data_IF_862979061123
#
_entry.id   IF_862979061123
#
_cell.length_a   1.000
_cell.length_b   1.000
_cell.length_c   1.000
_cell.angle_alpha   90.00
_cell.angle_beta   90.00
_cell.angle_gamma   90.00
#
_symmetry.space_group_name_H-M   'P 1'
#
loop_
_entity.id
_entity.type
_entity.pdbx_description
1 polymer ?
#
# COMPACT_ATOMS: atom_id res chain seq x y z
N UNK A 1 -68.43 53.16 33.28
CA UNK A 1 -67.76 53.45 34.63
C UNK A 1 -66.79 52.16 34.62
N UNK A 2 -65.51 53.28 34.41
CA UNK A 2 -64.26 52.06 33.87
C UNK A 2 -63.58 51.74 35.75
N UNK A 3 -64.45 50.02 35.58
CA UNK A 3 -63.09 49.32 36.51
C UNK A 3 -61.69 49.65 37.00
N UNK A 4 -61.57 50.09 37.83
CA UNK A 4 -59.93 49.90 38.11
C UNK A 4 -59.33 48.16 38.65
N UNK A 5 -58.88 48.02 37.78
CA UNK A 5 -57.91 46.67 37.97
C UNK A 5 -56.40 47.21 38.87
N UNK A 6 -56.86 47.34 40.30
CA UNK A 6 -55.43 47.44 40.92
C UNK A 6 -54.49 46.43 40.60
N UNK A 7 -53.21 46.72 39.52
CA UNK A 7 -52.14 46.17 39.04
C UNK A 7 -51.21 45.41 40.43
N UNK A 8 -51.40 44.21 40.82
CA UNK A 8 -50.78 43.58 41.86
C UNK A 8 -49.09 43.47 41.39
N UNK A 9 -48.52 44.17 42.17
CA UNK A 9 -46.97 44.11 41.72
C UNK A 9 -46.71 42.82 42.38
N UNK A 10 -45.66 42.29 41.74
CA UNK A 10 -45.28 40.67 41.90
C UNK A 10 -44.05 41.25 43.11
N UNK A 11 -44.14 40.56 44.42
CA UNK A 11 -43.78 40.40 45.57
C UNK A 11 -42.18 40.46 45.11
N UNK A 12 -41.04 40.96 45.92
CA UNK A 12 -39.78 41.29 45.35
C UNK A 12 -38.94 39.99 45.77
N UNK A 13 -39.83 39.24 46.42
CA UNK A 13 -38.60 37.94 46.51
C UNK A 13 -38.98 36.77 45.05
N UNK A 14 -40.32 36.61 44.23
CA UNK A 14 -40.53 36.66 43.19
C UNK A 14 -39.33 37.36 42.31
N UNK A 15 -38.82 38.21 42.18
CA UNK A 15 -37.75 38.80 41.09
C UNK A 15 -36.47 37.85 42.03
N UNK A 16 -36.26 37.57 43.07
CA UNK A 16 -35.02 36.80 43.57
C UNK A 16 -35.51 35.25 43.06
N UNK A 17 -36.10 34.89 43.31
CA UNK A 17 -36.74 33.35 42.68
C UNK A 17 -36.39 33.41 40.95
N UNK A 18 -37.17 34.27 40.48
CA UNK A 18 -36.25 34.47 38.60
C UNK A 18 -35.42 34.30 38.62
N UNK A 19 -34.68 35.60 39.00
CA UNK A 19 -32.83 35.79 39.25
C UNK A 19 -32.22 34.37 39.52
N UNK A 20 -32.82 33.57 40.19
CA UNK A 20 -32.11 32.13 40.47
C UNK A 20 -32.14 31.34 39.81
N UNK A 21 -33.28 31.43 39.42
CA UNK A 21 -34.00 30.38 38.71
C UNK A 21 -33.58 30.48 36.88
N UNK A 22 -33.19 31.69 36.38
CA UNK A 22 -33.04 31.97 35.14
C UNK A 22 -31.71 32.66 34.58
N UNK A 23 -30.66 33.33 35.59
CA UNK A 23 -29.09 33.35 35.93
C UNK A 23 -28.42 32.56 36.46
N UNK A 24 -28.86 32.38 37.74
CA UNK A 24 -28.19 31.47 38.63
C UNK A 24 -28.03 30.02 38.34
N UNK A 25 -29.40 29.29 37.81
CA UNK A 25 -29.14 27.87 37.86
C UNK A 25 -28.13 28.08 36.35
N UNK A 26 -28.54 28.63 35.40
CA UNK A 26 -27.26 28.32 34.14
C UNK A 26 -25.95 28.72 34.16
N UNK A 27 -25.50 30.08 34.87
CA UNK A 27 -24.51 30.17 35.43
C UNK A 27 -23.52 29.03 35.97
N UNK A 28 -24.57 28.31 37.27
CA UNK A 28 -24.14 27.11 37.76
C UNK A 28 -23.71 25.86 37.28
N UNK A 29 -24.67 25.92 36.08
CA UNK A 29 -24.91 24.59 35.17
C UNK A 29 -23.57 24.58 33.78
N UNK A 30 -23.63 26.15 33.98
CA UNK A 30 -22.04 26.32 32.57
C UNK A 30 -21.10 26.25 33.57
N UNK A 31 -20.56 26.49 34.56
CA UNK A 31 -19.26 26.50 35.43
C UNK A 31 -19.18 24.46 35.95
N UNK A 32 -20.06 23.92 35.96
CA UNK A 32 -20.11 22.79 36.42
C UNK A 32 -19.64 21.94 34.92
N UNK A 33 -20.20 22.44 34.16
CA UNK A 33 -20.04 21.71 32.81
C UNK A 33 -18.10 22.12 32.37
N UNK A 34 -17.93 23.25 32.74
CA UNK A 34 -16.42 23.93 32.61
C UNK A 34 -15.15 23.02 33.65
N UNK A 35 -15.90 23.03 34.76
CA UNK A 35 -15.23 22.07 35.55
C UNK A 35 -14.83 20.64 35.10
N UNK A 36 -16.01 19.72 34.20
CA UNK A 36 -15.91 18.69 34.05
C UNK A 36 -14.88 18.57 32.76
N UNK A 37 -14.92 19.79 31.86
CA UNK A 37 -14.29 19.67 31.08
C UNK A 37 -12.60 20.39 31.19
N UNK A 38 -11.95 20.75 32.83
CA UNK A 38 -10.72 20.78 32.74
C UNK A 38 -10.06 19.65 32.18
N UNK A 39 -9.51 19.27 30.83
CA UNK A 39 -8.32 18.33 30.61
C UNK A 39 -7.31 17.94 31.81
N UNK A 40 -7.97 16.92 32.54
CA UNK A 40 -7.10 16.31 33.48
C UNK A 40 -5.51 16.65 33.22
N UNK A 41 -5.16 17.95 34.21
CA UNK A 41 -3.64 18.42 33.63
C UNK A 41 -2.98 17.28 33.71
N UNK A 42 -1.76 16.92 32.43
CA UNK A 42 -1.17 15.08 32.26
C UNK A 42 -0.55 15.17 33.27
N UNK A 43 -1.10 14.16 34.04
CA UNK A 43 -0.13 13.50 35.40
C UNK A 43 0.96 12.65 34.47
N UNK A 44 1.90 13.55 34.83
CA UNK A 44 3.59 12.59 34.70
C UNK A 44 3.39 11.52 34.48
N UNK A 45 2.83 10.84 33.98
CA UNK A 45 2.93 8.87 33.63
C UNK A 45 4.11 9.19 34.13
N UNK A 46 3.76 8.41 35.38
CA UNK A 46 4.72 7.62 36.45
C UNK A 46 5.56 6.67 35.15
N UNK A 47 6.78 7.12 35.20
CA UNK A 47 7.39 6.63 33.63
C UNK A 47 7.23 5.21 34.66
N UNK A 48 6.69 4.13 33.86
CA UNK A 48 7.20 2.40 34.35
C UNK A 48 8.64 2.54 33.99
N UNK A 49 9.33 1.63 34.45
CA UNK A 49 10.69 1.79 34.19
C UNK A 49 10.95 1.17 32.62
N UNK A 50 10.73 2.05 31.74
CA UNK A 50 11.20 1.21 30.23
C UNK A 50 12.65 1.16 30.31
N UNK A 51 12.80 -0.31 31.20
CA UNK A 51 14.58 -0.60 30.75
C UNK A 51 14.86 -0.36 29.24
N UNK A 52 15.50 0.79 29.03
CA UNK A 52 16.29 1.47 28.20
C UNK A 52 16.41 0.82 27.32
N UNK A 53 15.10 0.24 26.18
CA UNK A 53 15.42 -0.52 24.65
C UNK A 53 16.73 0.18 24.40
N UNK A 54 17.82 -0.31 24.50
CA UNK A 54 18.82 0.25 23.60
C UNK A 54 18.70 -0.06 22.00
N UNK A 55 18.38 0.67 21.11
CA UNK A 55 17.94 0.75 19.94
C UNK A 55 19.19 -0.17 19.25
N UNK A 56 18.47 -1.84 18.71
CA UNK A 56 19.65 -2.46 18.19
C UNK A 56 20.53 -1.85 17.44
N UNK A 57 21.67 -2.13 17.08
CA UNK A 57 22.65 -1.60 15.81
C UNK A 57 22.20 -1.93 14.27
N UNK A 58 21.49 -3.52 14.24
CA UNK A 58 21.18 -4.23 13.27
C UNK A 58 19.75 -3.60 12.77
N UNK A 59 19.52 -3.57 11.50
CA UNK A 59 18.26 -3.51 10.79
C UNK A 59 16.88 -3.81 11.61
N UNK A 60 16.16 -3.32 11.25
CA UNK A 60 15.11 -4.38 11.83
C UNK A 60 15.00 -5.81 10.77
N UNK A 61 14.59 -6.87 11.23
CA UNK A 61 14.04 -8.36 10.76
C UNK A 61 13.42 -8.14 9.51
N UNK A 62 13.78 -8.80 8.45
CA UNK A 62 12.98 -8.63 7.18
C UNK A 62 11.71 -8.94 7.81
N UNK A 63 11.37 -8.56 6.87
CA UNK A 63 9.01 -9.26 6.92
C UNK A 63 8.99 -10.45 5.72
N UNK A 64 9.26 -11.06 6.16
CA UNK A 64 9.22 -12.48 5.28
C UNK A 64 7.26 -12.57 4.38
N UNK A 65 7.72 -13.15 3.16
CA UNK A 65 6.38 -13.53 2.71
C UNK A 65 5.95 -14.37 3.42
N UNK A 66 4.21 -14.27 3.55
CA UNK A 66 3.19 -14.80 4.43
C UNK A 66 3.43 -16.39 4.12
N UNK A 67 4.10 -17.17 4.25
CA UNK A 67 4.01 -18.76 4.60
C UNK A 67 2.81 -19.23 5.41
N UNK A 68 1.95 -19.95 5.04
CA UNK A 68 1.35 -20.53 6.66
C UNK A 68 1.17 -22.06 6.36
N UNK A 69 0.80 -22.64 7.71
CA UNK A 69 1.25 -24.00 7.55
C UNK A 69 -0.49 -24.43 7.22
N UNK A 70 -0.40 -25.50 6.63
CA UNK A 70 -1.50 -26.56 5.49
C UNK A 70 -2.07 -27.00 6.87
N UNK A 71 -3.15 -26.34 7.28
CA UNK A 71 -4.32 -26.84 8.57
C UNK A 71 -5.53 -26.64 8.46
N UNK A 72 -6.14 -27.81 8.99
CA UNK A 72 -7.79 -27.40 8.97
C UNK A 72 -8.00 -25.96 9.84
N UNK A 73 -9.25 -25.32 9.88
CA UNK A 73 -9.60 -24.27 10.21
C UNK A 73 -9.53 -24.23 11.87
N UNK A 74 -9.62 -25.74 12.47
CA UNK A 74 -10.35 -25.78 13.27
C UNK A 74 -9.25 -26.07 14.55
N UNK A 75 -8.43 -26.85 13.50
CA UNK A 75 -6.94 -27.29 14.03
C UNK A 75 -6.75 -25.40 14.48
N UNK A 76 -6.10 -24.98 13.50
CA UNK A 76 -5.67 -23.47 13.18
C UNK A 76 -6.01 -22.89 14.60
N UNK A 77 -7.84 -22.94 14.86
CA UNK A 77 -8.09 -22.39 15.95
C UNK A 77 -7.79 -22.59 17.15
N UNK A 78 -7.30 -24.01 17.42
CA UNK A 78 -7.32 -24.65 18.71
C UNK A 78 -5.55 -24.23 19.11
N UNK A 79 -4.60 -24.22 18.07
CA UNK A 79 -3.31 -23.62 18.15
C UNK A 79 -3.15 -22.42 18.36
N UNK A 80 -3.57 -21.54 17.48
CA UNK A 80 -3.97 -20.21 18.15
C UNK A 80 -4.63 -19.64 19.41
N UNK A 81 -5.40 -20.32 20.05
CA UNK A 81 -6.23 -20.34 21.20
C UNK A 81 -4.53 -20.84 22.22
N UNK A 82 -4.44 -21.75 22.13
CA UNK A 82 -3.12 -22.26 22.83
C UNK A 82 -2.53 -21.27 23.47
N UNK A 83 -1.80 -20.43 22.42
CA UNK A 83 -0.32 -19.58 22.61
C UNK A 83 -1.34 -18.25 23.25
N UNK A 84 -0.53 -17.91 24.39
CA UNK A 84 -1.18 -16.76 25.27
C UNK A 84 -1.07 -15.78 24.80
N UNK A 85 -1.99 -14.15 25.33
CA UNK A 85 -1.54 -12.96 24.83
C UNK A 85 -0.82 -12.55 25.68
N UNK A 86 0.81 -12.07 24.83
CA UNK A 86 1.53 -11.07 25.79
C UNK A 86 1.10 -9.94 26.93
N UNK A 87 1.91 -10.46 28.13
CA UNK A 87 1.46 -9.66 29.64
C UNK A 87 2.27 -8.41 29.61
N UNK A 88 2.96 -7.98 28.11
CA UNK A 88 3.87 -6.77 28.25
C UNK A 88 2.95 -5.55 28.05
N UNK A 89 3.08 -4.48 28.30
CA UNK A 89 2.53 -3.21 28.16
C UNK A 89 2.04 -2.79 27.23
N UNK A 90 0.83 -3.11 26.72
CA UNK A 90 0.81 -2.45 25.14
C UNK A 90 -0.04 -0.95 25.05
N UNK A 91 0.23 0.03 25.00
CA UNK A 91 0.29 1.79 24.95
C UNK A 91 -0.70 2.11 23.56
N UNK A 92 -1.35 2.62 23.62
CA UNK A 92 -2.12 3.43 22.45
C UNK A 92 -0.64 3.66 21.67
N UNK A 93 -1.14 3.55 20.08
CA UNK A 93 -0.12 4.25 18.95
C UNK A 93 -0.50 5.60 19.79
N UNK A 94 0.70 6.37 19.11
CA UNK A 94 0.38 8.03 19.02
C UNK A 94 -0.71 8.37 17.52
N UNK A 95 -1.34 9.35 18.20
CA UNK A 95 -2.15 9.75 16.94
C UNK A 95 -1.63 10.34 15.33
N UNK A 96 -1.82 9.92 14.41
CA UNK A 96 -1.25 9.84 13.26
C UNK A 96 -2.23 10.74 12.65
N UNK A 97 -1.31 11.95 12.48
CA UNK A 97 -1.75 13.04 11.30
C UNK A 97 -0.85 12.91 10.08
N UNK A 98 -1.77 13.02 9.20
CA UNK A 98 -1.59 13.27 7.58
C UNK A 98 -0.43 13.79 7.35
N UNK A 99 0.17 14.32 6.24
CA UNK A 99 1.25 15.29 6.03
C UNK A 99 1.38 15.05 4.54
N UNK A 100 1.00 15.84 3.95
CA UNK A 100 1.26 15.98 2.19
C UNK A 100 0.30 16.98 1.50
N UNK A 101 0.01 16.79 0.55
CA UNK A 101 -0.77 17.84 -0.24
C UNK A 101 -2.15 17.07 -0.52
N UNK A 102 -3.33 17.72 -0.76
CA UNK A 102 -4.78 17.41 -0.95
C UNK A 102 -4.95 16.11 -1.40
N UNK A 103 -4.53 15.84 -2.70
CA UNK A 103 -4.46 14.83 -3.54
C UNK A 103 -3.67 13.75 -2.82
N UNK A 104 -2.14 14.44 -2.10
CA UNK A 104 -1.69 12.94 -1.55
C UNK A 104 -3.12 11.95 -0.23
N UNK A 105 -3.76 12.95 0.34
CA UNK A 105 -4.26 12.88 1.28
C UNK A 105 -5.90 12.12 0.79
N UNK A 106 -6.29 12.62 -0.63
CA UNK A 106 -7.38 11.69 -1.29
C UNK A 106 -6.91 10.49 -1.53
N UNK A 107 -5.57 10.24 -1.96
CA UNK A 107 -5.05 8.93 -2.89
C UNK A 107 -4.56 8.21 -1.15
N UNK A 108 -4.52 8.44 -0.18
CA UNK A 108 -3.79 7.97 1.29
C UNK A 108 -5.22 7.65 2.04
N UNK A 109 -6.24 8.06 1.62
CA UNK A 109 -7.84 7.63 1.76
C UNK A 109 -8.34 6.57 1.49
N UNK A 110 -8.14 7.19 -0.11
CA UNK A 110 -8.91 5.98 -0.58
C UNK A 110 -7.69 4.24 -0.36
N UNK A 111 -6.47 4.42 -0.58
CA UNK A 111 -5.86 3.06 -0.02
C UNK A 111 -5.93 2.80 1.41
N UNK A 112 -5.98 3.61 2.07
CA UNK A 112 -6.38 2.85 3.51
C UNK A 112 -7.94 2.64 3.59
N UNK A 113 -9.05 2.79 2.85
CA UNK A 113 -9.97 2.38 2.72
C UNK A 113 -10.34 1.48 2.29
N UNK A 114 -9.98 1.07 0.99
CA UNK A 114 -9.61 -0.35 0.19
C UNK A 114 -8.63 -1.14 1.24
N UNK A 115 -7.90 -0.96 2.15
CA UNK A 115 -7.06 -2.47 2.77
C UNK A 115 -8.18 -2.28 4.02
N UNK A 116 -8.77 -1.31 4.56
CA UNK A 116 -10.12 -2.11 5.68
C UNK A 116 -11.18 -2.57 5.03
N UNK A 117 -11.97 -2.19 4.04
CA UNK A 117 -12.82 -2.90 3.58
C UNK A 117 -12.68 -4.44 2.90
N UNK A 118 -11.63 -4.25 2.34
CA UNK A 118 -11.32 -5.56 1.65
C UNK A 118 -10.72 -6.97 2.82
N UNK A 119 -10.27 -6.20 3.95
CA UNK A 119 -10.09 -7.30 5.06
C UNK A 119 -10.93 -7.63 6.00
N UNK A 120 -11.89 -6.42 6.82
CA UNK A 120 -12.49 -6.04 7.64
C UNK A 120 -14.13 -6.64 7.08
N UNK A 121 -14.76 -6.40 5.72
CA UNK A 121 -15.69 -6.54 4.78
C UNK A 121 -16.73 -5.44 5.85
N UNK A 122 -17.68 -5.93 6.49
CA UNK A 122 -19.03 -5.08 6.92
C UNK A 122 -18.91 -4.51 8.17
N UNK A 123 -17.11 -5.25 8.97
CA UNK A 123 -17.10 -4.96 10.30
C UNK A 123 -16.51 -3.55 10.31
N UNK A 124 -17.20 -2.46 11.03
CA UNK A 124 -16.71 -1.24 11.42
C UNK A 124 -15.07 -1.12 12.43
N UNK A 125 -15.19 -2.16 13.40
CA UNK A 125 -14.42 -2.20 14.88
C UNK A 125 -13.03 -2.88 13.86
N UNK A 126 -13.31 -4.09 12.93
CA UNK A 126 -12.26 -4.52 12.00
C UNK A 126 -11.56 -3.50 11.49
N UNK A 127 -12.46 -2.57 10.69
CA UNK A 127 -11.68 -1.49 9.54
C UNK A 127 -11.02 -0.72 10.70
N UNK A 128 -11.45 -0.12 11.46
CA UNK A 128 -10.23 0.86 12.18
C UNK A 128 -9.21 -0.25 13.05
N UNK A 129 -9.76 -1.22 13.37
CA UNK A 129 -7.86 -1.82 13.67
C UNK A 129 -6.68 -2.47 12.78
N UNK A 130 -7.30 -2.57 11.36
CA UNK A 130 -6.42 -2.78 10.05
C UNK A 130 -6.20 -1.27 9.64
N UNK A 131 -6.68 -0.60 9.72
CA UNK A 131 -6.66 1.34 9.70
C UNK A 131 -5.55 1.46 10.53
N UNK A 132 -4.92 1.34 11.52
CA UNK A 132 -4.53 1.33 12.96
C UNK A 132 -3.25 0.50 12.40
N UNK A 133 -3.34 -0.69 12.14
CA UNK A 133 -1.86 -1.61 11.26
C UNK A 133 -1.16 -0.91 10.53
N UNK A 134 -1.88 -0.59 9.60
CA UNK A 134 -1.49 0.21 8.58
C UNK A 134 -0.94 1.46 8.99
N UNK A 135 -1.02 2.03 9.47
CA UNK A 135 -0.26 3.61 9.84
C UNK A 135 0.53 2.98 10.83
N UNK A 136 0.94 2.21 11.51
CA UNK A 136 1.88 1.52 12.21
C UNK A 136 3.06 1.36 11.49
N UNK A 137 2.72 0.57 10.37
CA UNK A 137 3.10 -0.01 9.38
C UNK A 137 4.01 1.33 8.83
N UNK A 138 3.67 2.43 8.42
CA UNK A 138 4.21 3.49 7.54
C UNK A 138 5.32 4.01 8.64
N UNK A 139 4.84 4.46 10.17
CA UNK A 139 5.75 4.60 11.01
C UNK A 139 7.57 3.43 11.50
N UNK A 140 7.15 2.23 10.93
CA UNK A 140 7.81 1.49 11.68
C UNK A 140 8.86 1.51 10.58
N UNK A 141 10.56 1.30 10.63
CA UNK A 141 11.54 1.65 9.77
C UNK A 141 11.11 0.54 8.55
N UNK A 142 10.52 -0.57 8.84
CA UNK A 142 10.82 -1.92 8.42
C UNK A 142 9.88 -1.94 6.70
N UNK A 143 9.10 -1.02 6.77
CA UNK A 143 7.70 -0.77 6.06
C UNK A 143 8.22 0.54 5.18
N UNK A 144 7.01 0.01 4.01
CA UNK A 144 7.09 1.78 2.96
C UNK A 144 6.76 2.88 3.92
N UNK A 145 6.69 3.78 3.47
CA UNK A 145 6.65 5.19 4.23
C UNK A 145 5.32 5.93 4.01
N UNK A 146 4.75 5.37 2.88
CA UNK A 146 3.25 6.28 2.32
C UNK A 146 2.13 4.88 3.10
N UNK A 147 1.36 5.06 2.83
CA UNK A 147 -0.26 4.46 2.90
C UNK A 147 -0.20 3.53 2.15
N UNK A 148 -0.04 4.25 0.76
CA UNK A 148 -0.59 3.45 -0.42
C UNK A 148 0.76 2.44 -0.71
N UNK A 149 2.05 2.66 -0.32
CA UNK A 149 2.59 2.00 -0.55
C UNK A 149 2.98 0.69 0.40
N UNK A 150 2.39 0.87 1.69
CA UNK A 150 2.53 -0.27 2.64
C UNK A 150 0.92 -1.16 2.12
N UNK A 151 -0.01 -0.51 1.59
CA UNK A 151 -1.47 -1.24 1.55
C UNK A 151 -0.70 -1.99 -0.04
N UNK A 152 -0.74 -1.36 -0.95
CA UNK A 152 -0.31 -2.48 -1.85
C UNK A 152 1.30 -2.93 -1.71
N UNK A 153 1.96 -2.90 -0.94
CA UNK A 153 3.23 -3.64 -0.93
C UNK A 153 3.25 -4.79 -1.21
N UNK A 154 4.23 -5.33 -2.64
CA UNK A 154 4.48 -6.67 -3.47
C UNK A 154 3.29 -6.99 -4.16
N UNK A 155 2.40 -6.09 -4.88
CA UNK A 155 1.20 -6.35 -5.20
C UNK A 155 1.26 -6.30 -7.43
N UNK A 156 3.03 -6.05 -7.36
CA UNK A 156 3.20 -7.23 -8.43
C UNK A 156 3.57 -8.70 -8.58
N UNK A 157 3.48 -9.41 -7.97
CA UNK A 157 3.63 -10.64 -7.21
C UNK A 157 2.08 -11.55 -7.79
N UNK A 158 2.15 -12.57 -8.28
CA UNK A 158 1.16 -13.16 -7.73
C UNK A 158 0.46 -14.14 -6.37
N UNK A 159 1.61 -14.28 -5.64
CA UNK A 159 1.74 -14.27 -4.05
C UNK A 159 2.32 -13.64 -3.30
N UNK A 160 2.40 -13.62 -1.97
CA UNK A 160 3.06 -12.80 -1.15
C UNK A 160 2.73 -11.77 -1.12
N UNK A 161 2.01 -11.02 -1.39
CA UNK A 161 1.34 -9.86 -1.36
C UNK A 161 0.89 -9.38 0.19
N UNK A 162 1.14 -7.98 0.84
CA UNK A 162 1.51 -7.72 1.77
C UNK A 162 -0.51 -7.93 2.65
N UNK A 163 -1.24 -7.45 1.74
CA UNK A 163 -2.40 -7.98 1.56
C UNK A 163 -3.03 -8.54 0.33
N UNK A 164 -3.48 -9.97 1.01
CA UNK A 164 -3.97 -10.56 -0.18
C UNK A 164 -4.75 -10.52 -1.44
N UNK A 165 -5.82 -9.13 -0.91
CA UNK A 165 -6.36 -8.91 -1.74
C UNK A 165 -6.21 -8.12 -2.93
N UNK A 166 -4.48 -8.08 -3.15
CA UNK A 166 -3.69 -7.31 -3.81
C UNK A 166 -3.58 -8.05 -5.11
N UNK A 167 -3.61 -9.47 -5.42
CA UNK A 167 -2.85 -9.77 -5.99
C UNK A 167 -4.17 -11.63 -5.69
N UNK A 168 -4.90 -11.93 -5.07
CA UNK A 168 -5.63 -12.83 -5.24
C UNK A 168 -7.18 -12.37 -5.86
N UNK A 169 -7.16 -11.14 -6.65
CA UNK A 169 -8.34 -11.16 -7.69
C UNK A 169 -9.23 -10.66 -6.66
N UNK A 170 -9.36 -10.76 -5.51
CA UNK A 170 -10.50 -10.08 -4.66
C UNK A 170 -10.82 -8.53 -5.35
N UNK A 171 -10.05 -7.27 -6.13
CA UNK A 171 -9.94 -6.04 -6.24
C UNK A 171 -11.03 -6.32 -7.62
N UNK A 172 -11.49 -7.35 -8.25
CA UNK A 172 -12.51 -7.74 -8.70
C UNK A 172 -13.89 -7.20 -8.09
N UNK A 173 -14.06 -7.77 -7.06
CA UNK A 173 -15.32 -7.48 -6.33
C UNK A 173 -15.40 -6.48 -5.65
N UNK A 174 -16.88 -5.93 -6.08
CA UNK A 174 -17.58 -4.26 -5.85
C UNK A 174 -18.54 -4.91 -4.80
N UNK A 175 -17.86 -3.54 -3.59
CA UNK A 175 -18.70 -3.57 -2.20
C UNK A 175 -19.82 -2.72 -2.53
N UNK A 176 -20.64 -2.18 -1.71
CA UNK A 176 -21.24 -1.25 -1.84
C UNK A 176 -21.33 0.12 -1.30
N UNK A 177 -21.75 1.01 -2.23
CA UNK A 177 -21.46 2.74 -2.24
C UNK A 177 -21.07 2.71 -0.40
N UNK A 178 -22.34 2.19 0.44
CA UNK A 178 -22.44 3.08 1.28
C UNK A 178 -21.45 2.09 2.34
N UNK A 179 -20.61 0.91 2.13
CA UNK A 179 -19.68 0.39 2.38
C UNK A 179 -18.36 1.40 2.55
N UNK A 180 -18.00 1.43 0.92
CA UNK A 180 -16.89 1.98 0.35
C UNK A 180 -16.80 3.29 1.90
N UNK A 181 -17.86 4.20 1.65
CA UNK A 181 -18.34 5.95 1.92
C UNK A 181 -17.56 5.70 3.88
N UNK A 182 -18.32 4.62 4.14
CA UNK A 182 -17.94 4.42 5.32
C UNK A 182 -16.52 3.95 5.70
N UNK A 183 -15.90 2.81 5.20
CA UNK A 183 -14.54 2.85 5.42
C UNK A 183 -13.34 3.82 4.60
N UNK A 184 -14.01 4.97 3.84
CA UNK A 184 -13.35 6.38 3.86
C UNK A 184 -13.11 6.94 5.20
N UNK A 185 -14.21 7.16 5.80
CA UNK A 185 -14.50 8.40 6.73
C UNK A 185 -13.83 7.22 7.97
N UNK A 186 -13.54 6.31 7.94
CA UNK A 186 -12.79 5.72 9.15
C UNK A 186 -11.35 5.56 8.67
N UNK A 187 -10.75 5.93 7.38
CA UNK A 187 -9.63 6.45 6.92
C UNK A 187 -9.38 7.56 7.53
N UNK A 188 -10.48 9.01 6.86
CA UNK A 188 -10.16 10.13 6.90
C UNK A 188 -9.86 10.25 8.93
N UNK A 189 -10.77 9.73 9.70
CA UNK A 189 -10.81 10.14 10.95
C UNK A 189 -9.32 9.42 11.72
N UNK A 190 -8.58 8.40 10.78
CA UNK A 190 -7.65 7.73 11.67
C UNK A 190 -6.17 8.54 10.94
N UNK A 191 -6.36 9.03 9.51
CA UNK A 191 -5.46 9.54 8.89
C UNK A 191 -5.42 11.67 9.73
N UNK A 192 -6.33 11.88 10.11
CA UNK A 192 -6.42 12.73 11.32
C UNK A 192 -6.28 12.91 12.53
N UNK A 193 -5.71 11.22 13.10
CA UNK A 193 -5.03 11.35 14.07
C UNK A 193 -6.01 10.15 15.47
N UNK A 194 -6.92 9.80 15.04
CA UNK A 194 -8.04 8.88 15.60
C UNK A 194 -7.17 7.60 15.84
N UNK A 195 -6.64 7.19 17.00
CA UNK A 195 -6.49 6.04 17.42
C UNK A 195 -7.44 4.97 17.72
N UNK A 196 -7.10 3.53 17.07
CA UNK A 196 -7.87 2.83 17.92
C UNK A 196 -6.85 1.88 18.80
N UNK A 197 -7.04 2.36 19.86
CA UNK A 197 -6.72 1.69 21.24
C UNK A 197 -5.78 0.06 21.18
N UNK A 198 -6.47 -0.67 20.82
CA UNK A 198 -7.00 -1.93 21.15
C UNK A 198 -5.67 -2.19 20.79
N UNK A 199 -5.07 -2.28 19.54
CA UNK A 199 -4.17 -2.35 18.44
C UNK A 199 -3.10 -2.24 18.52
N UNK A 200 -2.79 -1.62 19.88
CA UNK A 200 -1.06 -0.16 19.96
C UNK A 200 -0.66 -0.62 19.00
N UNK A 201 0.79 -0.86 18.89
CA UNK A 201 2.01 -0.93 18.04
C UNK A 201 2.12 -2.25 17.24
N UNK A 202 0.65 -2.57 17.21
CA UNK A 202 0.65 -4.09 16.23
C UNK A 202 1.22 -3.52 14.90
N UNK A 203 2.14 -4.65 13.92
CA UNK A 203 2.34 -4.57 12.62
C UNK A 203 1.74 -5.45 11.90
N UNK A 204 1.34 -6.49 12.60
CA UNK A 204 0.93 -7.79 11.81
C UNK A 204 -0.32 -8.08 12.30
N UNK A 205 -0.78 -9.22 11.65
CA UNK A 205 -2.01 -9.64 12.38
C UNK A 205 -2.68 -10.80 11.07
N UNK A 206 -3.37 -11.57 11.53
CA UNK A 206 -4.09 -12.78 10.79
C UNK A 206 -5.15 -13.24 11.35
N UNK A 207 -6.20 -14.15 10.71
CA UNK A 207 -7.31 -14.53 11.13
C UNK A 207 -7.12 -15.80 12.26
N UNK A 208 -8.14 -16.02 12.89
CA UNK A 208 -8.21 -17.17 14.22
C UNK A 208 -7.90 -18.41 13.36
N UNK A 209 -8.70 -18.96 12.16
CA UNK A 209 -8.00 -19.69 11.16
C UNK A 209 -7.34 -20.33 10.36
N UNK A 210 -6.23 -19.45 10.60
CA UNK A 210 -4.79 -19.61 9.78
C UNK A 210 -4.03 -19.87 11.10
N UNK A 211 -2.77 -19.91 10.86
CA UNK A 211 -1.33 -20.01 11.55
C UNK A 211 -0.35 -19.83 10.05
N UNK A 212 0.32 -18.31 10.31
CA UNK A 212 1.51 -17.91 9.53
C UNK A 212 2.86 -18.33 10.60
N UNK A 213 3.92 -18.35 9.70
CA UNK A 213 5.58 -19.30 10.20
C UNK A 213 5.88 -18.24 10.89
N UNK A 214 5.43 -17.11 10.94
CA UNK A 214 6.03 -15.96 11.54
C UNK A 214 5.48 -15.39 12.96
N UNK A 215 3.95 -16.10 13.02
CA UNK A 215 3.04 -15.67 14.08
C UNK A 215 4.01 -16.09 15.31
N UNK A 216 4.31 -17.27 15.72
CA UNK A 216 5.55 -17.68 16.89
C UNK A 216 6.35 -16.96 17.21
N UNK A 217 7.06 -16.26 16.58
CA UNK A 217 8.17 -15.07 16.34
C UNK A 217 7.60 -13.98 17.03
N UNK A 218 6.40 -13.44 17.56
CA UNK A 218 6.03 -12.34 16.96
C UNK A 218 5.15 -12.54 18.85
N UNK A 219 4.98 -11.27 19.21
CA UNK A 219 4.31 -10.98 20.60
C UNK A 219 2.84 -11.00 20.30
N UNK A 220 1.91 -12.20 20.29
CA UNK A 220 0.58 -12.04 20.32
C UNK A 220 -0.50 -10.89 21.36
N UNK A 221 -1.00 -9.54 20.59
CA UNK A 221 -0.80 -8.33 21.79
C UNK A 221 -2.73 -8.54 22.28
N UNK A 222 -3.18 -8.68 20.95
CA UNK A 222 -5.12 -8.20 21.24
C UNK A 222 -6.09 -9.13 20.42
N UNK A 223 -7.00 -9.49 20.36
CA UNK A 223 -7.66 -10.04 19.61
C UNK A 223 -9.41 -9.03 19.01
N UNK A 224 -9.11 -8.70 17.84
CA UNK A 224 -10.53 -7.64 17.27
C UNK A 224 -11.35 -8.85 16.65
N UNK A 225 -12.38 -8.54 16.96
CA UNK A 225 -13.35 -10.16 16.13
C UNK A 225 -12.43 -11.33 15.96
N UNK A 226 -12.51 -12.43 14.61
CA UNK A 226 -11.82 -12.78 14.29
C UNK A 226 -9.94 -12.39 14.05
N UNK A 227 -9.94 -11.77 14.37
CA UNK A 227 -7.97 -11.30 13.41
C UNK A 227 -7.34 -11.04 15.15
N UNK A 228 -6.15 -11.74 15.25
CA UNK A 228 -5.67 -11.58 16.09
C UNK A 228 -4.14 -11.01 15.62
N UNK A 229 -4.12 -9.75 16.80
CA UNK A 229 -2.89 -8.99 16.40
C UNK A 229 -1.70 -9.09 17.08
N UNK A 230 -0.53 -9.20 16.33
CA UNK A 230 1.05 -8.33 16.79
C UNK A 230 1.79 -7.94 16.60
N UNK A 231 3.10 -7.36 17.26
CA UNK A 231 3.47 -6.80 18.11
C UNK A 231 5.42 -8.08 17.42
N UNK A 232 6.17 -6.76 16.89
CA UNK A 232 7.80 -7.15 17.03
C UNK A 232 8.24 -7.58 18.73
N UNK A 233 9.22 -8.51 18.85
CA UNK A 233 9.73 -8.85 20.45
C UNK A 233 10.63 -7.55 20.74
N UNK A 234 11.38 -7.25 21.79
CA UNK A 234 12.07 -6.48 22.30
C UNK A 234 12.12 -5.08 21.21
N UNK A 235 13.40 -4.54 21.56
CA UNK A 235 12.62 -2.89 20.74
C UNK A 235 12.32 -2.63 19.94
N UNK A 236 12.15 -3.28 18.28
CA UNK A 236 11.07 -2.95 17.18
C UNK A 236 9.60 -3.24 17.58
N UNK A 237 9.30 -3.52 18.83
CA UNK A 237 7.82 -3.54 19.10
C UNK A 237 7.72 -2.49 20.00
N UNK A 238 8.34 -1.76 20.63
CA UNK A 238 8.39 -0.50 21.94
C UNK A 238 7.96 1.07 21.13
N UNK A 239 7.26 1.76 21.27
CA UNK A 239 7.18 3.27 21.40
C UNK A 239 8.07 3.91 20.61
N UNK A 240 9.46 3.66 21.29
CA UNK A 240 10.40 4.39 20.13
C UNK A 240 10.87 4.20 18.66
N UNK A 241 10.80 2.49 18.23
CA UNK A 241 10.98 2.21 17.09
C UNK A 241 9.93 2.83 16.38
N UNK A 242 8.86 3.88 16.23
CA UNK A 242 7.58 4.12 15.50
C UNK A 242 7.82 5.89 14.96
N UNK A 243 8.61 5.70 14.21
CA UNK A 243 9.04 6.97 13.89
C UNK A 243 9.07 6.96 12.10
N UNK A 244 7.78 8.01 11.76
CA UNK A 244 7.67 8.47 9.96
C UNK A 244 8.71 8.98 9.89
N UNK A 245 9.88 8.70 9.07
CA UNK A 245 10.68 9.33 8.21
C UNK A 245 10.24 10.35 7.20
N UNK A 246 10.42 11.55 6.91
CA UNK A 246 9.96 12.53 6.08
C UNK A 246 10.29 12.28 4.54
N UNK A 247 9.47 11.00 3.75
CA UNK A 247 9.34 10.53 2.75
C UNK A 247 8.00 11.28 2.47
N UNK A 248 7.83 11.67 1.22
CA UNK A 248 7.41 12.69 0.24
C UNK A 248 6.23 12.40 -1.08
N UNK A 249 4.75 12.26 -1.27
CA UNK A 249 4.03 11.94 -2.32
C UNK A 249 3.55 10.21 -2.32
N UNK A 250 1.80 10.31 -2.16
CA UNK A 250 1.44 9.21 -1.99
C UNK A 250 1.33 8.06 -3.85
N UNK A 251 1.82 7.49 -3.90
CA UNK A 251 1.62 6.74 -5.10
C UNK A 251 0.60 6.68 -5.88
N UNK A 252 0.17 6.62 -6.92
CA UNK A 252 -1.17 6.63 -8.20
C UNK A 252 -1.06 4.91 -7.84
N UNK A 253 -1.99 4.79 -7.69
CA UNK A 253 -2.62 2.74 -7.78
C UNK A 253 -4.10 2.57 -8.39
N UNK A 254 -3.19 2.45 -9.94
CA UNK A 254 -3.91 2.10 -10.75
C UNK A 254 -5.11 1.35 -10.99
N UNK A 255 -4.55 -0.03 -9.79
CA UNK A 255 -5.41 -1.20 -9.42
C UNK A 255 -6.94 -0.87 -8.45
N UNK A 256 -6.55 0.36 -8.42
CA UNK A 256 -8.25 1.22 -7.08
C UNK A 256 -8.63 2.13 -8.50
N UNK A 257 -8.36 2.26 -9.45
CA UNK A 257 -8.79 3.74 -9.80
C UNK A 257 -10.27 3.26 -10.78
N UNK A 258 -10.76 2.30 -10.40
CA UNK A 258 -12.37 1.97 -10.55
C UNK A 258 -13.16 2.25 -9.19
N UNK A 259 -12.19 2.21 -8.08
CA UNK A 259 -13.27 2.54 -7.05
C UNK A 259 -12.81 3.84 -6.26
N UNK A 260 -11.57 4.80 -6.93
CA UNK A 260 -11.27 6.12 -7.02
C UNK A 260 -10.65 6.92 -7.64
N UNK A 261 -11.43 7.93 -7.83
CA UNK A 261 -11.00 9.56 -8.73
C UNK A 261 -9.86 9.28 -8.45
N UNK A 262 -9.32 10.04 -7.05
CA UNK A 262 -7.61 10.18 -7.06
C UNK A 262 -6.63 9.19 -7.42
N UNK A 263 -7.16 8.49 -8.10
CA UNK A 263 -6.19 7.10 -8.59
C UNK A 263 -6.32 6.82 -9.86
N UNK A 264 -7.22 7.39 -10.75
CA UNK A 264 -7.45 7.41 -12.15
C UNK A 264 -6.34 8.11 -13.10
N UNK A 265 -5.21 9.06 -12.32
CA UNK A 265 -4.48 10.00 -12.92
C UNK A 265 -4.75 10.77 -13.72
N UNK A 266 -4.30 12.12 -13.91
CA UNK A 266 -5.11 13.36 -14.36
C UNK A 266 -5.38 13.06 -15.35
N UNK A 267 -7.25 13.12 -15.93
CA UNK A 267 -8.13 13.48 -16.48
C UNK A 267 -9.27 13.46 -15.61
N UNK A 268 -9.98 15.00 -15.67
CA UNK A 268 -11.08 15.30 -14.74
C UNK A 268 -11.48 16.32 -14.34
N UNK A 269 -9.91 17.14 -14.17
CA UNK A 269 -10.78 18.73 -13.37
C UNK A 269 -10.30 20.00 -14.65
N UNK A 270 -9.48 19.78 -15.20
CA UNK A 270 -8.89 20.83 -16.45
C UNK A 270 -9.68 20.59 -17.64
N UNK A 271 -10.13 19.85 -18.03
CA UNK A 271 -11.14 19.70 -19.35
C UNK A 271 -12.44 19.98 -19.17
N UNK A 272 -13.35 20.83 -17.80
CA UNK A 272 -14.21 20.67 -17.61
C UNK A 272 -15.11 22.54 -17.95
N UNK A 273 -13.51 23.02 -18.25
CA UNK A 273 -13.60 24.98 -18.75
C UNK A 273 -13.99 25.13 -20.57
N UNK A 274 -13.37 24.01 -21.28
CA UNK A 274 -13.51 24.07 -22.86
C UNK A 274 -14.45 23.96 -23.53
N UNK A 275 -14.86 24.89 -24.29
CA UNK A 275 -16.19 25.06 -24.77
C UNK A 275 -16.11 23.39 -26.01
N UNK A 276 -17.65 22.85 -25.68
CA UNK A 276 -17.37 21.34 -26.94
C UNK A 276 -17.23 22.10 -28.54
N UNK A 277 -16.15 21.45 -28.34
CA UNK A 277 -15.43 20.94 -30.27
C UNK A 277 -16.68 20.26 -30.82
N UNK A 278 -17.62 20.38 -31.11
CA UNK A 278 -18.56 19.38 -32.46
C UNK A 278 -17.75 19.34 -33.45
N UNK A 279 -17.13 17.41 -33.09
CA UNK A 279 -16.69 16.43 -34.16
C UNK A 279 -18.07 15.85 -34.29
N UNK A 280 -18.21 15.92 -36.03
CA UNK A 280 -18.96 15.26 -36.85
C UNK A 280 -19.04 13.38 -36.71
N UNK A 281 -19.42 12.93 -36.12
CA UNK A 281 -19.37 11.43 -36.86
C UNK A 281 -19.07 10.33 -35.95
N UNK A 282 -19.92 9.53 -35.47
CA UNK A 282 -19.40 8.02 -34.85
C UNK A 282 -19.55 8.04 -33.36
N UNK A 283 -20.09 6.91 -32.78
CA UNK A 283 -20.69 6.70 -31.89
C UNK A 283 -19.43 5.54 -31.02
N UNK A 284 -19.35 6.32 -29.85
CA UNK A 284 -17.94 5.08 -29.37
C UNK A 284 -17.73 3.75 -29.18
N UNK A 285 -18.92 3.36 -29.53
CA UNK A 285 -19.20 1.94 -29.84
C UNK A 285 -18.44 1.78 -31.31
N UNK A 286 -18.12 2.64 -32.04
CA UNK A 286 -17.78 2.27 -33.86
C UNK A 286 -16.20 2.77 -33.67
N UNK A 287 -15.89 3.40 -33.23
CA UNK A 287 -14.15 3.56 -32.34
C UNK A 287 -13.69 2.13 -32.04
N UNK A 288 -14.59 1.41 -31.28
CA UNK A 288 -13.78 -0.18 -30.56
C UNK A 288 -13.82 -1.29 -31.77
N UNK A 289 -14.02 -1.01 -32.51
CA UNK A 289 -14.59 -1.99 -33.82
C UNK A 289 -13.70 -1.67 -35.18
N UNK A 290 -12.37 -0.79 -35.08
CA UNK A 290 -11.64 -1.36 -36.06
C UNK A 290 -9.94 -1.49 -35.48
N UNK A 291 -9.66 -2.68 -35.47
CA UNK A 291 -7.96 -2.51 -35.49
C UNK A 291 -7.58 -3.37 -36.34
N UNK A 292 -7.16 -3.25 -37.63
CA UNK A 292 -6.08 -3.77 -38.19
C UNK A 292 -5.67 -2.59 -39.84
N UNK A 293 -6.26 -1.31 -39.31
CA UNK A 293 -5.86 -0.26 -41.13
C UNK A 293 -5.50 1.46 -40.17
N UNK A 294 -4.10 1.50 -39.79
CA UNK A 294 -3.85 2.64 -39.06
C UNK A 294 -2.07 1.88 -39.03
N UNK A 295 -1.80 1.15 -39.90
CA UNK A 295 -0.46 1.73 -40.18
C UNK A 295 0.02 1.86 -41.78
N UNK A 296 -0.55 2.69 -41.89
CA UNK A 296 -0.24 3.56 -43.30
C UNK A 296 1.42 4.24 -42.84
N UNK A 297 2.49 3.91 -44.09
CA UNK A 297 3.92 4.61 -43.87
C UNK A 297 4.21 5.66 -43.43
N UNK A 298 3.16 6.37 -42.48
CA UNK A 298 3.14 8.31 -42.21
C UNK A 298 3.00 8.12 -40.44
N UNK A 299 4.36 7.89 -40.16
CA UNK A 299 4.69 7.69 -38.35
C UNK A 299 3.61 9.44 -37.73
N UNK A 300 3.52 8.97 -36.62
CA UNK A 300 2.71 10.44 -36.02
C UNK A 300 3.64 11.68 -35.75
N UNK A 301 3.10 12.92 -36.09
CA UNK A 301 3.81 13.81 -35.73
C UNK A 301 5.19 13.99 -34.46
N UNK A 302 6.41 13.49 -35.21
CA UNK A 302 7.54 13.67 -34.24
C UNK A 302 8.26 12.66 -33.99
N UNK A 303 7.70 11.05 -34.58
CA UNK A 303 7.86 9.71 -34.59
C UNK A 303 8.30 9.10 -36.07
N UNK A 304 9.52 8.44 -36.66
CA UNK A 304 9.28 7.98 -37.46
C UNK A 304 9.21 6.39 -36.98
N UNK A 305 9.08 5.69 -38.02
CA UNK A 305 8.82 3.91 -37.56
C UNK A 305 9.57 3.19 -38.58
N UNK A 306 10.59 3.17 -37.99
CA UNK A 306 11.73 2.82 -38.84
C UNK A 306 11.48 0.87 -39.03
N UNK A 307 10.94 -0.10 -38.11
CA UNK A 307 10.99 -1.39 -38.16
C UNK A 307 10.43 -1.71 -36.69
N UNK A 308 9.22 -2.64 -37.30
CA UNK A 308 8.39 -3.35 -36.05
C UNK A 308 9.44 -4.85 -36.57
N UNK A 309 9.59 -5.39 -35.18
CA UNK A 309 10.09 -6.61 -35.23
C UNK A 309 9.21 -7.55 -35.09
N UNK A 310 9.97 -8.70 -35.71
CA UNK A 310 9.03 -10.12 -35.96
C UNK A 310 8.02 -10.54 -34.31
N UNK A 311 7.21 -10.50 -34.77
CA UNK A 311 5.88 -10.81 -33.57
C UNK A 311 5.08 -9.53 -33.07
N UNK A 312 5.37 -8.58 -33.85
CA UNK A 312 4.34 -6.95 -33.41
C UNK A 312 4.94 -6.50 -32.05
N UNK A 313 5.29 -6.57 -31.29
CA UNK A 313 5.76 -6.69 -29.62
C UNK A 313 6.81 -5.32 -29.66
N UNK A 314 7.59 -5.57 -30.56
CA UNK A 314 8.88 -4.48 -30.27
C UNK A 314 8.97 -3.40 -31.77
N UNK A 315 8.79 -1.80 -31.23
CA UNK A 315 9.13 -1.33 -32.38
C UNK A 315 9.94 -0.32 -32.51
N UNK A 316 10.65 0.32 -33.72
CA UNK A 316 12.35 0.80 -33.22
C UNK A 316 11.28 1.65 -34.14
N UNK A 317 12.07 3.27 -33.72
CA UNK A 317 11.38 4.52 -33.79
C UNK A 317 12.65 5.43 -33.83
N UNK A 318 12.61 6.82 -34.98
CA UNK A 318 13.28 7.63 -34.39
C UNK A 318 12.65 8.59 -34.73
N UNK A 319 13.43 9.53 -33.32
CA UNK A 319 12.70 10.59 -32.33
C UNK A 319 12.65 11.88 -33.82
N UNK A 320 11.97 12.47 -34.03
CA UNK A 320 11.98 13.33 -34.93
C UNK A 320 12.87 14.69 -33.89
N UNK A 321 14.22 15.44 -34.55
CA UNK A 321 14.84 16.42 -34.27
C UNK A 321 14.91 17.56 -33.10
N UNK A 322 13.66 18.33 -33.70
CA UNK A 322 13.16 18.54 -32.70
C UNK A 322 11.93 18.75 -31.71
N UNK A 323 11.68 16.88 -31.63
CA UNK A 323 10.76 16.61 -30.73
C UNK A 323 11.91 16.70 -28.74
N UNK A 324 10.74 17.12 -27.88
CA UNK A 324 11.04 17.02 -26.82
C UNK A 324 10.86 15.87 -25.81
N UNK A 325 12.48 15.85 -25.24
CA UNK A 325 11.79 14.47 -24.32
C UNK A 325 11.22 14.47 -23.71
N UNK A 326 10.72 15.46 -23.26
CA UNK A 326 9.58 14.76 -22.23
C UNK A 326 8.37 15.18 -22.99
N UNK A 327 7.62 15.13 -24.12
CA UNK A 327 6.54 14.31 -25.01
C UNK A 327 6.83 12.89 -25.23
N UNK A 328 7.61 12.28 -25.58
CA UNK A 328 7.94 11.15 -26.03
C UNK A 328 7.08 9.98 -25.00
N UNK A 329 6.98 10.42 -23.74
CA UNK A 329 6.11 8.96 -23.12
C UNK A 329 4.48 9.38 -23.61
N UNK A 330 3.97 10.09 -23.47
CA UNK A 330 2.63 10.28 -24.24
C UNK A 330 2.52 9.80 -25.57
N UNK A 331 3.49 10.37 -26.47
CA UNK A 331 3.53 9.70 -27.47
C UNK A 331 3.26 8.09 -27.94
N UNK A 332 4.57 7.31 -26.89
CA UNK A 332 4.58 6.39 -26.68
C UNK A 332 3.12 5.40 -26.34
N UNK A 333 2.94 6.01 -25.49
CA UNK A 333 1.42 5.65 -24.92
C UNK A 333 0.55 5.44 -25.75
N UNK A 334 0.24 6.81 -26.77
CA UNK A 334 -0.83 6.82 -27.64
C UNK A 334 -0.60 5.93 -28.66
N UNK A 335 0.59 5.36 -29.60
CA UNK A 335 1.06 4.52 -30.19
C UNK A 335 0.85 2.79 -29.75
N UNK A 336 1.00 2.90 -28.78
CA UNK A 336 0.67 1.90 -28.18
C UNK A 336 -0.73 1.03 -27.42
N UNK A 337 -1.56 2.29 -27.09
CA UNK A 337 -2.69 2.01 -26.90
C UNK A 337 -3.84 0.66 -27.86
N UNK A 338 -4.32 0.12 -27.12
CA UNK A 338 -5.32 -1.28 -27.77
C UNK A 338 -4.41 -2.58 -27.84
N UNK A 339 -3.09 -2.35 -27.73
CA UNK A 339 -2.14 -3.47 -27.63
C UNK A 339 -1.88 -4.35 -26.28
N UNK A 340 -2.45 -5.67 -26.32
CA UNK A 340 -1.77 -6.50 -25.07
C UNK A 340 -0.37 -6.24 -24.64
N UNK A 341 0.64 -5.95 -25.29
CA UNK A 341 2.03 -6.17 -25.38
C UNK A 341 2.59 -5.44 -26.17
N UNK A 342 3.46 -3.88 -25.91
CA UNK A 342 4.12 -3.04 -26.72
C UNK A 342 4.93 -2.50 -26.40
N UNK A 343 6.45 -2.58 -27.07
CA UNK A 343 7.78 -2.15 -26.82
C UNK A 343 8.25 -1.36 -27.82
N UNK A 344 8.47 0.23 -27.27
CA UNK A 344 8.81 1.13 -28.21
C UNK A 344 10.31 1.21 -27.43
N UNK A 345 10.98 1.19 -28.55
CA UNK A 345 12.84 1.78 -28.58
C UNK A 345 13.12 2.87 -29.87
N UNK A 346 13.60 3.94 -29.53
CA UNK A 346 13.52 5.04 -29.60
C UNK A 346 15.50 5.35 -30.19
N UNK A 347 15.54 5.74 -31.04
CA UNK A 347 16.84 6.80 -31.50
C UNK A 347 16.59 8.20 -32.15
N UNK A 348 18.14 9.12 -31.87
CA UNK A 348 17.59 10.10 -32.74
C UNK A 348 17.77 9.91 -33.87
N UNK A 349 16.41 11.34 -34.78
CA UNK A 349 16.43 11.08 -36.31
C UNK A 349 18.52 10.65 -36.89
N UNK A 350 17.80 9.49 -37.84
CA UNK A 350 19.45 9.28 -38.57
C UNK A 350 20.28 8.52 -37.37
N UNK A 351 19.90 7.76 -36.95
CA UNK A 351 20.80 6.49 -35.91
C UNK A 351 19.80 5.77 -35.37
N UNK A 352 18.81 5.05 -36.07
CA UNK A 352 18.09 4.21 -36.03
C UNK A 352 18.48 2.98 -36.37
N UNK A 353 18.58 2.31 -36.07
CA UNK A 353 19.15 0.60 -36.94
C UNK A 353 18.22 0.48 -38.05
N UNK A 354 18.58 -0.38 -39.15
CA UNK A 354 18.03 -0.17 -40.61
C UNK A 354 17.41 -1.95 -40.78
N UNK A 355 18.28 -2.81 -39.80
CA UNK A 355 18.02 -4.19 -39.87
C UNK A 355 17.76 -5.14 -38.18
N UNK A 356 17.49 -5.88 -38.00
CA UNK A 356 17.26 -6.97 -36.71
C UNK A 356 18.98 -7.89 -37.12
N UNK A 357 19.18 -8.64 -35.56
CA UNK A 357 19.16 -8.19 -35.20
C UNK A 357 20.24 -6.96 -34.76
N UNK A 358 19.60 -6.37 -33.33
CA UNK A 358 20.41 -5.17 -33.05
C UNK A 358 22.04 -4.94 -32.08
N UNK A 359 23.17 -4.57 -33.12
CA UNK A 359 24.89 -4.21 -32.28
C UNK A 359 24.62 -3.88 -31.24
N UNK A 360 25.69 -4.31 -30.49
CA UNK A 360 25.95 -3.46 -29.22
C UNK A 360 25.73 -1.81 -29.45
N UNK A 361 26.51 -1.38 -30.07
CA UNK A 361 26.61 0.26 -30.60
C UNK A 361 25.12 0.70 -30.37
N UNK A 362 24.29 -0.18 -31.08
CA UNK A 362 22.73 0.73 -31.63
C UNK A 362 22.35 0.35 -29.82
N UNK A 363 22.22 -0.37 -29.36
CA UNK A 363 21.41 -0.54 -28.02
C UNK A 363 21.93 0.48 -27.24
N UNK A 364 23.33 0.43 -27.07
CA UNK A 364 23.65 1.85 -26.64
C UNK A 364 23.26 3.49 -27.09
N UNK A 365 22.95 3.37 -28.17
CA UNK A 365 22.56 4.86 -28.61
C UNK A 365 21.61 4.92 -28.41
N UNK A 366 20.54 4.03 -28.29
CA UNK A 366 19.32 3.92 -27.70
C UNK A 366 19.08 5.08 -27.01
N UNK A 367 17.97 6.87 -27.79
CA UNK A 367 17.73 7.38 -26.74
C UNK A 367 16.26 7.44 -25.74
N UNK A 368 15.31 6.61 -26.13
CA UNK A 368 14.28 6.60 -25.55
C UNK A 368 14.09 4.87 -25.51
N UNK A 369 13.11 4.36 -24.42
CA UNK A 369 12.39 2.91 -24.04
C UNK A 369 11.52 3.08 -23.51
N UNK A 370 10.24 2.58 -24.24
CA UNK A 370 8.73 2.29 -23.54
C UNK A 370 8.68 1.25 -23.53
N UNK A 371 7.63 0.46 -22.44
CA UNK A 371 7.44 -0.65 -22.57
C UNK A 371 6.15 -0.65 -22.07
N UNK A 372 4.90 -1.43 -22.12
CA UNK A 372 3.44 -1.80 -22.15
C UNK A 372 3.00 -3.07 -22.32
N UNK A 373 2.74 -3.53 -21.32
CA UNK A 373 1.94 -4.48 -20.98
C UNK A 373 0.49 -4.69 -20.22
N UNK A 374 -0.56 -4.90 -21.00
CA UNK A 374 -1.69 -4.88 -20.29
C UNK A 374 -2.17 -6.09 -19.52
N UNK A 375 -1.82 -6.65 -19.61
CA UNK A 375 -1.90 -8.10 -18.73
C UNK A 375 -1.41 -7.83 -16.99
N UNK A 376 0.41 -7.24 -17.50
CA UNK A 376 0.56 -7.09 -16.18
C UNK A 376 0.42 -5.76 -16.01
N UNK A 377 0.12 -5.00 -16.26
CA UNK A 377 -0.51 -3.25 -15.78
C UNK A 377 1.33 -2.63 -16.31
N UNK A 378 2.48 -3.54 -16.63
CA UNK A 378 4.10 -2.61 -16.62
C UNK A 378 3.57 -1.56 -17.90
N UNK A 379 3.44 -0.59 -17.47
CA UNK A 379 3.64 1.13 -18.67
C UNK A 379 5.03 1.45 -17.69
N UNK A 380 6.29 1.66 -18.66
CA UNK A 380 7.13 2.41 -18.04
C UNK A 380 7.88 3.03 -18.89
N UNK A 381 8.44 4.15 -19.19
CA UNK A 381 9.25 4.95 -19.88
C UNK A 381 10.58 5.10 -19.05
N UNK A 382 12.17 4.96 -20.28
CA UNK A 382 12.97 5.04 -20.01
C UNK A 382 14.18 6.06 -20.65
N UNK A 383 14.81 6.73 -20.21
CA UNK A 383 15.65 7.56 -21.51
C UNK A 383 17.48 7.58 -21.15
N UNK A 384 17.82 7.63 -22.22
CA UNK A 384 19.18 8.00 -21.97
C UNK A 384 19.79 9.03 -20.92
N UNK A 385 19.97 8.85 -19.94
CA UNK A 385 20.43 10.36 -19.25
C UNK A 385 21.64 10.78 -19.38
N UNK A 386 22.49 10.01 -20.44
CA UNK A 386 23.84 10.18 -20.65
C UNK A 386 23.24 11.59 -22.10
N UNK A 387 22.36 11.41 -22.78
CA UNK A 387 21.88 12.29 -23.76
C UNK A 387 20.68 13.23 -23.55
N UNK A 388 19.69 12.93 -22.33
CA UNK A 388 18.86 13.70 -21.91
C UNK A 388 18.40 13.29 -20.38
N UNK A 389 18.90 14.19 -19.82
CA UNK A 389 19.02 14.33 -18.03
C UNK A 389 18.07 14.52 -17.42
N UNK A 390 17.64 13.45 -16.57
CA UNK A 390 16.26 13.55 -15.56
C UNK A 390 16.59 13.98 -13.94
N UNK A 391 15.89 14.42 -13.42
CA UNK A 391 16.03 14.56 -12.38
C UNK A 391 15.75 13.19 -11.10
N UNK A 392 15.17 12.58 -11.79
CA UNK A 392 15.06 11.33 -11.21
C UNK A 392 15.56 10.48 -11.71
N UNK A 393 17.01 9.50 -11.25
CA UNK A 393 17.38 8.38 -11.75
C UNK A 393 16.67 7.52 -11.97
N UNK A 394 15.42 7.09 -11.73
CA UNK A 394 14.68 5.84 -12.05
C UNK A 394 14.25 5.89 -13.01
N UNK A 395 14.07 7.49 -13.92
CA UNK A 395 13.79 7.06 -15.10
C UNK A 395 14.51 7.18 -16.55
N UNK A 396 16.26 7.20 -15.57
CA UNK A 396 17.07 6.35 -16.67
C UNK A 396 17.83 5.25 -16.82
N UNK A 397 17.52 4.93 -17.91
CA UNK A 397 17.96 3.21 -18.41
C UNK A 397 19.16 2.68 -18.06
N UNK A 398 19.15 1.66 -17.55
CA UNK A 398 20.27 0.90 -16.68
C UNK A 398 20.92 0.25 -17.67
N UNK A 399 22.54 1.34 -17.37
CA UNK A 399 23.86 0.67 -18.42
C UNK A 399 23.97 -0.79 -18.61
N UNK A 400 24.05 -1.70 -19.45
CA UNK A 400 24.16 -2.98 -19.60
C UNK A 400 26.06 -3.04 -19.19
N UNK A 401 26.67 -3.27 -17.95
CA UNK A 401 27.74 -3.63 -17.54
C UNK A 401 28.26 -4.49 -18.63
N UNK A 402 28.94 -4.33 -19.70
CA UNK A 402 29.29 -5.25 -20.56
C UNK A 402 30.06 -6.58 -19.97
N UNK A 403 29.13 -7.48 -19.95
CA UNK A 403 29.76 -9.11 -19.84
C UNK A 403 31.01 -9.22 -20.68
N UNK A 404 32.09 -9.17 -21.14
CA UNK A 404 33.54 -9.47 -21.58
C UNK A 404 32.63 -11.18 -21.60
N UNK A 405 32.32 -11.56 -23.04
CA UNK A 405 32.17 -12.87 -23.55
C UNK A 405 33.04 -14.26 -22.61
N UNK A 406 32.80 -14.65 -22.23
CA UNK A 406 33.59 -15.82 -21.50
C UNK A 406 34.42 -16.29 -22.25
N UNK A 407 35.74 -16.30 -21.95
CA UNK A 407 37.06 -16.95 -23.02
C UNK A 407 36.42 -18.57 -22.06
N UNK A 408 36.70 -19.82 -23.39
CA UNK A 408 36.34 -20.96 -23.34
C UNK A 408 37.86 -20.99 -22.34
N UNK A 409 37.72 -21.12 -20.69
CA UNK A 409 39.20 -21.66 -20.61
C UNK A 409 38.74 -23.32 -20.11
N UNK A 410 39.83 -24.23 -20.74
CA UNK A 410 39.35 -25.63 -21.16
C UNK A 410 39.84 -25.90 -19.75
N UNK A 411 39.36 -26.68 -19.65
CA UNK A 411 39.45 -27.58 -17.89
C UNK A 411 40.80 -28.66 -18.00
N UNK A 412 41.32 -27.54 -16.96
CA UNK A 412 42.71 -27.91 -16.45
C UNK A 412 42.18 -28.57 -15.22
N UNK A 413 42.68 -29.57 -14.84
CA UNK A 413 42.59 -30.44 -13.85
C UNK A 413 42.87 -29.85 -12.57
N UNK A 414 41.93 -30.27 -11.18
CA UNK A 414 42.41 -29.35 -9.72
C UNK A 414 43.10 -30.55 -9.19
N UNK A 415 43.89 -30.72 -9.30
CA UNK A 415 45.03 -31.40 -8.57
C UNK A 415 45.31 -30.50 -6.81
N UNK A 416 44.70 -30.87 -5.75
CA UNK A 416 45.20 -30.63 -4.63
C UNK A 416 44.03 -29.93 -3.58
N UNK A 417 42.84 -30.63 -3.50
CA UNK A 417 42.40 -30.05 -2.28
C UNK A 417 41.53 -31.17 -1.35
N UNK A 418 41.96 -31.53 -0.08
CA UNK A 418 41.85 -32.20 1.11
C UNK A 418 40.24 -32.44 0.69
N UNK A 419 39.69 -33.97 0.83
CA UNK A 419 38.52 -34.28 1.04
C UNK A 419 38.38 -34.41 2.29
N UNK A 420 37.61 -33.76 2.90
CA UNK A 420 37.14 -34.25 4.41
C UNK A 420 35.58 -34.96 4.32
N UNK A 421 35.88 -35.95 4.92
CA UNK A 421 34.99 -37.28 4.77
C UNK A 421 33.39 -37.10 5.50
N UNK A 422 32.21 -37.03 4.75
CA UNK A 422 31.75 -37.97 5.60
C UNK A 422 30.26 -37.17 6.56
N UNK A 423 29.93 -36.26 6.23
CA UNK A 423 28.35 -35.74 7.27
C UNK A 423 27.54 -36.91 6.90
N UNK A 424 27.04 -38.06 8.16
CA UNK A 424 26.70 -38.95 8.90
C UNK A 424 25.02 -38.50 8.80
N UNK A 425 23.95 -39.06 7.65
CA UNK A 425 22.90 -38.60 7.90
C UNK A 425 21.75 -39.39 8.68
N UNK A 426 21.78 -38.93 9.96
CA UNK A 426 20.82 -39.46 11.44
C UNK A 426 19.50 -39.68 10.93
N UNK A 427 19.16 -40.94 10.53
CA UNK A 427 17.35 -41.55 9.95
C UNK A 427 17.11 -41.62 11.53
N UNK A 428 16.28 -40.75 11.93
CA UNK A 428 15.11 -40.76 12.87
C UNK A 428 14.03 -41.68 12.65
N UNK A 429 14.10 -43.22 13.18
CA UNK A 429 13.27 -43.97 13.01
C UNK A 429 12.17 -43.88 14.12
N UNK A 430 10.96 -43.75 13.15
CA UNK A 430 9.82 -44.38 14.34
C UNK A 430 9.27 -45.19 15.60
N UNK A 431 8.94 -45.08 17.00
CA UNK A 431 9.02 -45.70 17.75
C UNK A 431 8.23 -46.79 17.31
N UNK A 432 8.88 -47.90 17.78
CA UNK A 432 7.43 -49.48 17.61
C UNK A 432 6.26 -49.07 18.41
N UNK A 433 4.92 -49.92 17.84
CA UNK A 433 4.04 -50.16 18.31
C UNK A 433 3.90 -50.78 19.78
N UNK A 434 3.26 -50.01 20.70
CA UNK A 434 2.79 -50.84 22.66
C UNK A 434 2.13 -51.81 22.23
N UNK A 435 2.78 -52.72 22.58
CA UNK A 435 1.80 -54.44 22.55
C UNK A 435 0.58 -53.86 23.52
N UNK A 436 -0.75 -54.24 23.86
CA UNK A 436 -1.60 -54.16 24.56
C UNK A 436 -1.86 -55.61 24.89
N UNK A 437 -1.88 -55.46 26.71
CA UNK A 437 -1.73 -57.19 26.77
C UNK A 437 -3.30 -57.05 27.44
N UNK A 438 -3.77 -58.11 26.92
CA UNK A 438 -5.48 -58.46 27.28
C UNK A 438 -5.68 -58.80 28.85
N UNK A 439 -6.62 -58.18 28.81
CA UNK A 439 -7.69 -58.15 30.36
C UNK A 439 -7.65 -59.79 30.76
N UNK A 440 -7.62 -60.03 31.78
CA UNK A 440 -8.21 -61.18 32.27
C UNK A 440 -8.55 -61.13 34.16
N UNK A 441 -9.70 -61.20 33.42
CA UNK A 441 -10.53 -61.05 35.11
C UNK A 441 -10.77 -62.21 35.58
N UNK A 442 -10.71 -62.63 36.67
CA UNK A 442 -11.89 -62.78 37.79
C UNK A 442 -12.38 -61.07 38.49
#
# INVERSE_FOLDING_TARGET
MTENLHRQEPHPAMWLLWFMLFVGLPVAVANWEARERLPAAPRPAAAAPAGQAIRPPSPPPPVEPVEIYDLDAGQARALNAAVPFSRAPNPAARPFVFQGSQDDLARATDCLAAAQLYEAGNDAVGERAVAQVVLNRVRHPAFPKTVCGVVFQGQERATGCQFTFTCDGALARTYSPAAWERAREIAKRALAGQVFKPVGYATHYHTDWVVPYWSGSLDKVTAVGTHLFFRWKGWWGTPPAFRKPGETGEPLIARIARLSTAHRGGTGEELASAPPLQLAGGTVAELAAQPQQAIDDKGMPGIRVVLVAPGGRSILVEMARDSAPDSWPAMARTFCAGRPECRIMGWRAGTGPSALPLTGDQMESMTFAYIHNAATGLQRARWNCAQSPRANAAECMVQRVPVAPARAEAAGGLEGVRRKERFETVKIAPPPPVKVAPTVHP
#
